data_IF_697281223747
#
_entry.id   IF_697281223747
#
_cell.length_a   1.000
_cell.length_b   1.000
_cell.length_c   1.000
_cell.angle_alpha   90.00
_cell.angle_beta   90.00
_cell.angle_gamma   90.00
#
_symmetry.space_group_name_H-M   'P 1'
#
loop_
_entity.id
_entity.type
_entity.pdbx_description
1 polymer ?
#
# COMPACT_ATOMS: atom_id res chain seq x y z
N UNK A 1 7.95 21.97 -0.37
CA UNK A 1 8.08 21.42 1.01
C UNK A 1 7.53 21.46 1.73
N UNK A 2 6.43 20.22 2.23
CA UNK A 2 5.37 20.59 3.66
C UNK A 2 5.99 19.71 4.74
N UNK A 3 6.70 20.83 5.70
CA UNK A 3 7.29 20.56 6.95
C UNK A 3 5.91 19.99 7.28
N UNK A 4 5.72 19.14 7.99
CA UNK A 4 4.72 18.64 9.17
C UNK A 4 4.73 19.27 10.51
N UNK A 5 3.94 19.94 10.99
CA UNK A 5 3.94 20.29 12.12
C UNK A 5 4.59 20.12 12.77
N UNK A 6 4.47 18.35 13.67
CA UNK A 6 4.98 17.91 14.52
C UNK A 6 5.84 16.75 13.94
N UNK A 7 6.98 16.82 13.33
CA UNK A 7 7.88 15.70 12.46
C UNK A 7 8.90 15.85 13.45
N UNK A 8 9.19 14.45 14.21
CA UNK A 8 10.01 13.97 14.48
C UNK A 8 11.09 12.99 14.02
N UNK A 9 12.41 13.02 13.96
CA UNK A 9 13.49 11.66 13.36
C UNK A 9 13.17 10.76 13.70
N UNK A 10 12.89 9.56 12.89
CA UNK A 10 12.92 8.24 13.26
C UNK A 10 14.25 7.31 12.40
N UNK A 11 14.42 6.79 13.33
CA UNK A 11 15.48 5.88 12.43
C UNK A 11 15.14 5.38 11.25
N UNK A 12 16.23 5.34 10.36
CA UNK A 12 16.23 4.60 9.02
C UNK A 12 15.67 2.79 9.20
N UNK A 13 14.15 2.64 8.95
CA UNK A 13 14.14 1.12 9.25
C UNK A 13 14.40 0.77 7.33
N UNK A 14 15.03 -0.36 6.96
CA UNK A 14 15.21 -0.98 5.46
C UNK A 14 13.67 -1.17 5.35
N UNK A 15 13.59 -1.17 4.05
CA UNK A 15 12.38 -1.68 3.22
C UNK A 15 12.45 -3.09 2.79
N UNK A 16 13.16 -3.60 3.55
CA UNK A 16 13.48 -5.28 3.14
C UNK A 16 12.46 -6.21 4.03
N UNK A 17 11.88 -5.72 4.53
CA UNK A 17 10.28 -6.57 5.04
C UNK A 17 9.52 -6.47 4.24
N UNK A 18 9.65 -8.51 3.37
CA UNK A 18 8.34 -8.92 2.61
C UNK A 18 6.90 -8.85 3.21
N UNK A 19 5.84 -8.11 2.08
CA UNK A 19 4.64 -8.37 2.72
C UNK A 19 4.31 -9.61 3.15
N UNK A 20 4.86 -10.83 2.55
CA UNK A 20 4.66 -11.99 2.30
C UNK A 20 4.40 -12.71 3.83
N UNK A 21 5.69 -12.24 4.81
CA UNK A 21 5.47 -12.50 6.30
C UNK A 21 4.40 -12.30 6.27
N UNK A 22 3.99 -10.87 6.40
CA UNK A 22 3.00 -9.85 7.42
C UNK A 22 1.77 -10.48 6.80
N UNK A 23 1.31 -11.09 5.53
CA UNK A 23 -0.26 -11.33 5.22
C UNK A 23 0.19 -12.26 4.18
N UNK A 24 0.48 -13.59 4.69
CA UNK A 24 0.90 -14.81 4.25
C UNK A 24 -0.28 -15.15 3.06
N UNK A 25 -1.96 -14.80 3.50
CA UNK A 25 -3.15 -15.26 2.96
C UNK A 25 -3.16 -14.66 1.48
N UNK A 26 -2.78 -13.44 1.68
CA UNK A 26 -2.91 -12.48 0.33
C UNK A 26 -2.08 -12.89 -0.72
N UNK A 27 -2.44 -12.98 -2.08
CA UNK A 27 -1.78 -13.52 -2.85
C UNK A 27 -0.71 -11.98 -3.42
N UNK A 28 0.12 -12.02 -4.52
CA UNK A 28 0.89 -11.28 -5.28
C UNK A 28 -0.13 -9.98 -5.70
N UNK A 29 -0.83 -10.21 -5.83
CA UNK A 29 -1.44 -8.82 -6.55
C UNK A 29 -2.08 -7.87 -5.43
N UNK A 30 -3.02 -8.52 -4.47
CA UNK A 30 -3.15 -8.15 -3.68
C UNK A 30 -2.18 -7.27 -2.23
N UNK A 31 -1.07 -8.01 -2.31
CA UNK A 31 0.36 -7.75 -1.63
C UNK A 31 0.42 -6.14 -2.38
N UNK A 32 0.46 -6.54 -4.26
CA UNK A 32 1.17 -4.92 -4.68
C UNK A 32 0.00 -3.56 -4.58
N UNK A 33 -1.26 -4.48 -4.70
CA UNK A 33 -2.59 -2.93 -3.94
C UNK A 33 -2.00 -3.09 -2.62
N UNK A 34 -1.77 -3.03 -1.83
CA UNK A 34 -1.85 -3.18 -0.60
C UNK A 34 -0.76 -2.46 -0.35
N UNK A 35 0.81 -2.15 -1.29
CA UNK A 35 1.97 -1.47 -1.22
C UNK A 35 1.28 0.29 -1.79
N UNK A 36 0.33 -0.08 -2.63
CA UNK A 36 -0.09 1.36 -3.26
C UNK A 36 -0.86 2.27 -2.36
N UNK A 37 -1.69 1.28 -1.58
CA UNK A 37 -2.49 1.88 -0.80
C UNK A 37 -1.65 2.27 1.24
N UNK A 38 -0.48 1.90 1.11
CA UNK A 38 0.03 2.29 2.25
C UNK A 38 1.16 2.76 2.07
N UNK A 39 1.57 3.51 0.92
CA UNK A 39 2.40 5.06 0.93
C UNK A 39 2.53 5.32 2.59
N UNK A 40 3.66 6.15 2.54
CA UNK A 40 3.91 7.05 3.61
C UNK A 40 3.92 8.15 2.95
N UNK A 41 3.97 8.70 2.31
CA UNK A 41 3.86 10.12 1.29
C UNK A 41 2.17 9.81 0.76
N UNK A 42 1.21 10.51 1.20
CA UNK A 42 -0.32 10.67 0.57
C UNK A 42 -0.23 10.56 -0.70
N UNK A 43 1.20 11.81 -1.07
CA UNK A 43 0.78 12.24 -2.69
C UNK A 43 0.92 11.10 -3.70
N UNK A 44 1.36 10.12 -3.00
CA UNK A 44 1.59 8.78 -3.93
C UNK A 44 1.00 7.48 -3.82
N UNK A 45 -0.15 7.88 -2.34
CA UNK A 45 -1.19 6.63 -2.81
C UNK A 45 -2.47 6.38 -3.60
N UNK A 46 -2.75 5.85 -4.05
CA UNK A 46 -3.48 4.98 -4.54
C UNK A 46 -4.50 5.66 -4.55
N UNK A 47 -5.87 6.52 -5.37
CA UNK A 47 -7.12 6.72 -4.95
C UNK A 47 -7.94 5.44 -4.86
N UNK A 48 -9.21 5.83 -4.45
CA UNK A 48 -10.27 4.75 -3.81
C UNK A 48 -10.29 4.31 -5.60
N UNK A 49 -11.17 5.17 -6.82
CA UNK A 49 -11.42 5.11 -8.10
C UNK A 49 -10.47 3.91 -8.82
N UNK A 50 -8.70 4.44 -9.03
CA UNK A 50 -7.96 3.55 -9.13
C UNK A 50 -7.99 1.70 -8.44
N UNK A 51 -7.82 2.56 -7.25
CA UNK A 51 -7.82 0.72 -6.18
C UNK A 51 -8.99 -0.25 -6.59
N UNK A 52 -10.26 0.34 -7.13
CA UNK A 52 -11.13 -0.29 -7.93
C UNK A 52 -11.12 -1.15 -8.96
N UNK A 53 -10.27 -0.23 -9.86
CA UNK A 53 -9.67 -0.86 -11.30
C UNK A 53 -8.68 -1.73 -10.96
N UNK A 54 -7.85 -2.21 -9.80
CA UNK A 54 -6.78 -2.91 -9.57
C UNK A 54 -7.13 -4.24 -10.15
N UNK A 55 -5.68 -5.05 -10.24
CA UNK A 55 -5.98 -6.21 -11.27
C UNK A 55 -6.01 -7.34 -10.10
N UNK A 56 -6.29 -7.19 -8.44
CA UNK A 56 -7.11 -7.81 -7.63
C UNK A 56 -8.38 -7.97 -7.64
N UNK A 57 -9.14 -6.81 -8.35
CA UNK A 57 -10.51 -7.22 -8.27
C UNK A 57 -10.98 -7.58 -9.46
N UNK A 58 -9.79 -8.13 -10.69
CA UNK A 58 -10.65 -8.52 -11.91
C UNK A 58 -11.67 -9.43 -11.79
N UNK A 59 -10.88 -10.66 -10.74
CA UNK A 59 -11.69 -11.88 -10.81
C UNK A 59 -12.99 -12.18 -9.64
N UNK A 60 -13.77 -10.73 -9.63
CA UNK A 60 -14.75 -10.39 -8.88
C UNK A 60 -16.04 -10.36 -8.72
N UNK A 61 -16.49 -11.41 -9.17
CA UNK A 61 -18.10 -11.16 -9.49
C UNK A 61 -19.02 -10.76 -8.41
N UNK A 62 -19.48 -10.07 -8.27
CA UNK A 62 -20.63 -9.12 -7.21
C UNK A 62 -21.32 -10.75 -7.38
N UNK A 63 -22.21 -11.13 -5.87
CA UNK A 63 -22.86 -12.12 -5.69
C UNK A 63 -23.96 -11.53 -6.03
#
# INVERSE_FOLDING_TARGET
MTKLPDYKPYPMYPATTSLLNVVPKLNATGRDLLQNLLKCNPVQRISAEEALQHSYFTDFCLP
#
